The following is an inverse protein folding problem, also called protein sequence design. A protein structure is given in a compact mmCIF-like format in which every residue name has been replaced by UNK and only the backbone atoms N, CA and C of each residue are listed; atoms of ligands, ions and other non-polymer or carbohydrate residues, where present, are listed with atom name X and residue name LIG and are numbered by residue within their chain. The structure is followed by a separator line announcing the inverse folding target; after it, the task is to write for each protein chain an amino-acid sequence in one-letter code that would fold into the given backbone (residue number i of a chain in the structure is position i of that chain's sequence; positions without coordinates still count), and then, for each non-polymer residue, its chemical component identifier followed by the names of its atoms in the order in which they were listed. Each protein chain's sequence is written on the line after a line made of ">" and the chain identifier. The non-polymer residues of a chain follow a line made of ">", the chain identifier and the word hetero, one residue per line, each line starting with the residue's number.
data_IF_794446351421
#
_entry.id   IF_794446351421
#
_cell.length_a   1.000
_cell.length_b   1.000
_cell.length_c   1.000
_cell.angle_alpha   90.00
_cell.angle_beta   90.00
_cell.angle_gamma   90.00
#
_symmetry.space_group_name_H-M   'P 1'
#
loop_
_entity.id
_entity.type
_entity.pdbx_description
1 polymer ?
#
# COMPACT_ATOMS: atom_id res chain seq x y z
N UNK A 1 -17.05 -10.42 -17.77
CA UNK A 1 -17.25 -10.71 -16.40
C UNK A 1 -16.55 -9.92 -15.61
N UNK A 2 -17.13 -9.05 -14.41
CA UNK A 2 -17.20 -7.92 -13.54
C UNK A 2 -16.36 -8.57 -12.20
N UNK A 3 -15.27 -8.52 -11.79
CA UNK A 3 -15.25 -9.15 -10.92
C UNK A 3 -15.05 -8.18 -9.32
N UNK A 4 -15.75 -8.83 -8.84
CA UNK A 4 -16.55 -6.89 -7.74
C UNK A 4 -15.10 -7.90 -6.15
N UNK A 5 -14.60 -6.50 -5.90
CA UNK A 5 -13.66 -6.42 -4.84
C UNK A 5 -14.06 -5.16 -4.34
N UNK A 6 -14.59 -5.36 -2.67
CA UNK A 6 -14.18 -4.10 -1.89
C UNK A 6 -13.06 -4.08 -0.66
N UNK A 7 -12.93 -2.59 -0.61
CA UNK A 7 -11.79 -2.42 0.59
C UNK A 7 -12.55 -2.25 2.02
N UNK A 8 -11.98 -3.25 2.46
CA UNK A 8 -12.72 -3.89 3.94
C UNK A 8 -12.05 -3.34 4.77
N UNK A 9 -10.65 -2.70 4.66
CA UNK A 9 -9.41 -2.07 5.67
C UNK A 9 -9.04 -1.51 5.07
N UNK A 10 -8.31 -0.55 5.61
CA UNK A 10 -7.45 0.81 5.40
C UNK A 10 -6.67 1.15 6.63
N UNK A 11 -5.30 0.53 6.51
CA UNK A 11 -4.62 0.92 7.62
C UNK A 11 -3.24 1.94 7.41
N UNK A 12 -2.92 3.02 7.90
CA UNK A 12 -1.25 3.65 7.56
C UNK A 12 -0.41 3.18 8.69
N UNK A 13 1.13 2.52 7.93
CA UNK A 13 1.71 2.08 8.69
C UNK A 13 2.25 2.82 9.36
N UNK A 14 2.90 2.68 10.32
CA UNK A 14 4.54 3.56 10.81
C UNK A 14 5.93 3.74 9.99
N UNK A 15 6.31 5.13 9.84
CA UNK A 15 6.96 5.42 8.87
C UNK A 15 8.46 4.49 9.21
N UNK A 16 8.86 3.44 8.13
CA UNK A 16 9.91 2.46 8.07
C UNK A 16 10.97 3.63 8.16
N UNK A 17 12.04 3.73 9.21
CA UNK A 17 13.50 4.41 9.27
C UNK A 17 14.65 4.30 8.57
N UNK A 18 15.01 4.68 7.12
CA UNK A 18 16.49 4.20 6.85
C UNK A 18 17.54 5.18 6.90
N UNK A 19 18.76 4.88 6.73
CA UNK A 19 19.55 6.07 7.29
C UNK A 19 19.62 7.40 6.47
N UNK A 20 19.03 8.00 5.47
CA UNK A 20 18.55 8.68 5.16
C UNK A 20 17.23 9.45 4.91
N UNK A 21 16.38 8.73 5.15
CA UNK A 21 15.39 8.83 4.39
C UNK A 21 14.10 7.83 4.79
N UNK A 22 12.80 8.13 4.79
CA UNK A 22 11.99 7.34 5.69
C UNK A 22 10.84 6.58 4.43
N UNK A 23 10.64 5.00 4.82
CA UNK A 23 9.20 4.56 3.59
C UNK A 23 8.20 4.63 4.74
N UNK A 24 6.77 5.33 3.73
CA UNK A 24 5.46 5.75 4.17
C UNK A 24 5.12 4.70 3.40
N UNK A 25 4.02 3.56 4.23
CA UNK A 25 3.52 2.58 3.32
C UNK A 25 1.44 3.05 4.21
N UNK A 26 0.94 2.40 2.83
CA UNK A 26 -0.44 2.33 3.73
C UNK A 26 -1.39 0.87 3.20
N UNK A 27 -1.46 0.03 3.82
CA UNK A 27 -2.25 -1.26 3.49
C UNK A 27 -3.32 -1.47 3.25
N UNK A 28 -4.36 -1.43 2.19
CA UNK A 28 -5.54 -2.26 1.82
C UNK A 28 -6.01 -3.68 1.89
N UNK A 29 -6.85 -3.93 2.95
CA UNK A 29 -7.52 -5.28 2.88
C UNK A 29 -8.56 -5.42 2.00
N UNK A 30 -9.06 -6.14 1.10
CA UNK A 30 -9.64 -6.15 0.27
C UNK A 30 -10.55 -7.86 0.39
N UNK A 31 -12.15 -7.35 0.43
CA UNK A 31 -12.59 -8.81 0.16
C UNK A 31 -13.33 -8.89 -1.29
N UNK A 32 -12.85 -9.95 -2.15
CA UNK A 32 -13.20 -10.64 -2.85
C UNK A 32 -15.14 -11.01 -2.85
N UNK A 33 -15.28 -11.42 -4.12
CA UNK A 33 -16.88 -12.47 -4.16
C UNK A 33 -17.03 -13.37 -3.57
N UNK A 34 -15.94 -14.49 -3.69
CA UNK A 34 -15.50 -15.46 -2.79
C UNK A 34 -15.70 -15.38 -1.56
N UNK A 35 -15.44 -14.15 -0.71
CA UNK A 35 -15.01 -14.16 0.86
C UNK A 35 -13.86 -14.31 0.70
N UNK A 36 -12.90 -14.11 0.28
CA UNK A 36 -11.58 -14.23 0.00
C UNK A 36 -11.12 -12.75 0.67
N UNK A 37 -10.17 -12.84 1.57
CA UNK A 37 -9.50 -11.21 2.15
C UNK A 37 -8.15 -11.60 1.10
N UNK A 38 -7.43 -10.63 0.25
CA UNK A 38 -6.06 -10.04 0.15
C UNK A 38 -5.57 -8.50 0.77
N UNK A 39 -4.35 -8.55 0.63
CA UNK A 39 -4.03 -7.45 0.71
C UNK A 39 -3.28 -6.73 -0.60
N UNK A 40 -3.03 -5.03 -0.62
CA UNK A 40 -2.59 -4.27 -1.04
C UNK A 40 -2.00 -3.52 -0.52
N UNK A 41 -0.21 -3.10 -0.84
CA UNK A 41 0.47 -2.44 -0.26
C UNK A 41 0.80 -1.63 -1.29
N UNK A 42 0.83 0.18 -0.69
CA UNK A 42 0.81 1.14 -1.35
C UNK A 42 1.97 2.31 -0.47
N UNK A 43 3.09 2.52 -1.32
CA UNK A 43 3.96 3.37 -0.70
C UNK A 43 3.57 4.69 -0.62
N UNK A 44 3.92 5.89 -0.19
CA UNK A 44 3.84 7.58 -0.06
C UNK A 44 5.08 7.96 -1.21
N UNK A 45 4.87 8.53 -2.14
CA UNK A 45 5.76 9.06 -2.89
C UNK A 45 5.41 10.56 -3.30
N UNK A 46 6.58 11.13 -3.27
CA UNK A 46 6.53 12.66 -3.70
C UNK A 46 7.18 12.86 -4.78
N UNK A 47 6.20 13.65 -5.53
CA UNK A 47 6.49 14.40 -6.86
C UNK A 47 6.69 15.45 -7.03
N UNK A 48 7.77 16.54 -7.75
CA UNK A 48 7.49 17.37 -8.18
C UNK A 48 6.58 17.39 -9.23
N UNK A 49 5.59 18.43 -9.22
CA UNK A 49 4.35 18.76 -10.46
C UNK A 49 4.39 20.21 -10.51
N UNK A 50 4.14 20.21 -11.70
CA UNK A 50 4.29 21.88 -12.43
C UNK A 50 2.81 22.04 -12.88
N UNK A 51 1.78 23.23 -11.68
CA UNK A 51 0.74 23.41 -12.36
C UNK A 51 0.62 24.01 -13.00
N UNK A 52 -0.77 23.30 -14.44
CA UNK A 52 -0.86 24.17 -15.71
C UNK A 52 -0.87 25.49 -15.59
N UNK A 53 -1.62 25.99 -14.77
CA UNK A 53 -1.67 27.08 -14.58
C UNK A 53 -0.65 28.61 -13.82
N UNK A 54 0.64 27.94 -13.60
CA UNK A 54 1.54 28.82 -13.70
C UNK A 54 2.82 28.45 -14.17
N UNK A 55 3.85 28.69 -14.62
CA UNK A 55 4.96 28.65 -15.46
C UNK A 55 5.87 28.59 -14.06
N UNK A 56 6.12 29.17 -13.48
CA UNK A 56 7.07 29.80 -12.29
C UNK A 56 7.25 28.87 -10.83
N UNK A 57 5.90 28.00 -10.43
CA UNK A 57 5.98 27.24 -8.98
C UNK A 57 5.91 25.86 -9.35
N UNK A 58 7.07 24.97 -8.76
CA UNK A 58 6.78 23.78 -8.47
C UNK A 58 6.69 23.31 -7.04
N UNK A 59 5.35 22.35 -6.76
CA UNK A 59 4.65 21.85 -5.90
C UNK A 59 4.95 20.54 -5.85
N UNK A 60 5.52 20.04 -4.78
CA UNK A 60 5.64 18.55 -4.18
C UNK A 60 4.26 18.21 -3.84
N UNK A 61 3.93 17.38 -4.32
CA UNK A 61 2.31 16.32 -4.10
C UNK A 61 2.99 15.22 -3.76
N UNK A 62 2.50 14.43 -2.71
CA UNK A 62 2.61 13.29 -2.29
C UNK A 62 1.39 12.47 -2.48
N UNK A 63 1.79 11.31 -2.72
CA UNK A 63 0.57 10.36 -2.96
C UNK A 63 0.94 9.00 -2.81
N UNK A 64 -0.42 8.54 -2.45
CA UNK A 64 0.53 6.82 -2.20
C UNK A 64 -0.05 6.21 -3.62
N UNK A 65 0.94 5.35 -3.84
CA UNK A 65 0.74 4.65 -5.58
C UNK A 65 1.36 2.92 -5.18
N UNK A 66 0.38 2.23 -5.63
CA UNK A 66 0.67 0.63 -5.72
C UNK A 66 1.79 0.21 -5.75
N UNK A 67 2.20 -0.50 -4.73
CA UNK A 67 3.74 -0.90 -4.71
C UNK A 67 3.77 -2.47 -4.80
N UNK A 68 3.92 -2.73 -5.94
CA UNK A 68 3.55 -4.62 -6.27
C UNK A 68 5.39 -5.22 -6.29
N UNK A 69 5.92 -4.60 -5.50
CA UNK A 69 7.68 -4.72 -6.11
C UNK A 69 7.92 -5.07 -4.46
N UNK A 70 8.12 -4.23 -3.42
CA UNK A 70 8.65 -4.20 -2.17
C UNK A 70 8.38 -5.17 -1.44
N UNK A 71 7.36 -6.04 -1.10
CA UNK A 71 6.81 -7.27 -1.08
C UNK A 71 6.06 -8.08 -1.95
N UNK A 72 6.27 -8.47 -3.19
CA UNK A 72 5.91 -9.13 -4.07
C UNK A 72 4.25 -10.25 -3.59
N UNK A 73 5.42 -11.00 -2.60
CA UNK A 73 4.14 -11.75 -2.29
C UNK A 73 2.43 -11.48 -1.54
N UNK A 74 2.66 -10.50 -1.27
CA UNK A 74 1.12 -9.92 -0.83
C UNK A 74 0.07 -9.96 -1.67
N UNK A 75 -0.13 -9.90 -2.87
CA UNK A 75 -0.88 -9.46 -3.51
C UNK A 75 -1.30 -11.38 -4.53
N UNK A 76 -0.10 -12.23 -4.12
CA UNK A 76 -0.75 -13.51 -4.40
C UNK A 76 -1.23 -14.65 -3.32
N UNK A 77 -1.27 -14.13 -1.78
CA UNK A 77 -1.89 -14.89 -0.84
C UNK A 77 -3.75 -14.18 -0.35
N UNK A 78 -4.42 -15.58 -0.28
CA UNK A 78 -5.61 -14.99 0.06
C UNK A 78 -5.79 -15.83 1.26
N UNK A 79 -6.57 -15.04 2.07
CA UNK A 79 -7.21 -15.16 3.51
C UNK A 79 -8.64 -15.72 3.59
N UNK A 80 -8.93 -16.43 4.52
CA UNK A 80 -10.35 -16.35 4.99
C UNK A 80 -10.91 -15.49 6.05
N UNK A 81 -10.32 -14.44 6.84
CA UNK A 81 -10.17 -13.62 7.81
C UNK A 81 -9.16 -12.23 7.21
N UNK A 82 -9.99 -10.79 7.65
CA UNK A 82 -9.58 -9.80 7.45
C UNK A 82 -8.60 -9.73 8.45
N UNK A 83 -8.32 -10.15 9.48
CA UNK A 83 -7.67 -10.13 10.54
C UNK A 83 -6.16 -10.88 10.61
N UNK A 84 -6.44 -12.03 9.82
CA UNK A 84 -5.41 -13.26 9.32
C UNK A 84 -4.47 -12.59 8.09
N UNK A 85 -5.26 -11.61 7.32
CA UNK A 85 -4.64 -11.21 6.04
C UNK A 85 -3.96 -10.24 6.52
N UNK A 86 -4.31 -8.90 7.41
CA UNK A 86 -3.30 -8.15 7.76
C UNK A 86 -2.52 -8.30 8.82
N UNK A 87 -2.26 -9.46 9.53
CA UNK A 87 -1.26 -10.03 10.34
C UNK A 87 -0.43 -10.75 9.70
N UNK A 88 -0.74 -11.51 8.92
CA UNK A 88 0.14 -11.97 7.46
C UNK A 88 1.17 -10.56 6.55
N UNK A 89 0.37 -9.90 5.91
CA UNK A 89 0.61 -8.72 5.49
C UNK A 89 1.49 -7.91 6.58
N UNK A 90 1.36 -7.71 7.48
CA UNK A 90 2.55 -6.65 8.19
C UNK A 90 3.69 -7.81 8.92
N UNK A 91 3.71 -9.29 9.28
CA UNK A 91 4.59 -10.14 9.11
C UNK A 91 5.64 -10.18 8.26
N UNK A 92 4.99 -10.36 6.45
CA UNK A 92 5.84 -9.80 5.28
C UNK A 92 6.61 -8.97 5.32
N UNK A 93 6.13 -7.81 5.49
CA UNK A 93 6.56 -6.55 5.49
C UNK A 93 7.76 -6.53 7.03
N UNK A 94 7.63 -6.67 8.22
CA UNK A 94 8.29 -7.00 9.06
C UNK A 94 9.82 -7.97 8.68
N UNK A 95 9.54 -9.04 8.30
CA UNK A 95 10.58 -9.58 7.32
C UNK A 95 11.45 -9.20 6.28
N UNK A 96 10.60 -8.19 6.02
CA UNK A 96 11.33 -7.59 4.33
C UNK A 96 12.18 -6.36 5.21
N UNK A 97 12.23 -5.90 6.28
CA UNK A 97 12.83 -4.84 6.81
C UNK A 97 13.28 -4.99 8.52
N UNK A 98 13.53 -6.45 8.33
CA UNK A 98 14.09 -6.56 9.62
C UNK A 98 15.75 -6.97 9.82
#
# INVERSE_FOLDING_TARGET
>A
MLQYSEVVKTIVLNPIALLDDELNFKLEILKNGNGKFYARLFRLETYKVKPSFTQDILADEAQYVLDLHTVPELGDTSTLSAEDCLNSALQALQKKFS
#
